data_IF_655002987291
#
_entry.id   IF_655002987291
#
_cell.length_a   1.000
_cell.length_b   1.000
_cell.length_c   1.000
_cell.angle_alpha   90.00
_cell.angle_beta   90.00
_cell.angle_gamma   90.00
#
_symmetry.space_group_name_H-M   'P 1'
#
loop_
_entity.id
_entity.type
_entity.pdbx_description
1 polymer ?
#
# COMPACT_ATOMS: atom_id res chain seq x y z
N UNK A 1 20.26 -47.46 18.61
CA UNK A 1 20.72 -48.63 20.35
C UNK A 1 21.42 -47.92 20.64
N UNK A 2 21.67 -48.17 21.67
CA UNK A 2 22.42 -48.40 23.13
C UNK A 2 23.72 -47.27 23.16
N UNK A 3 24.27 -46.99 24.47
CA UNK A 3 24.17 -46.27 25.50
C UNK A 3 24.36 -45.64 26.36
N UNK A 4 24.00 -45.39 27.75
CA UNK A 4 24.86 -45.52 29.12
C UNK A 4 25.26 -43.81 29.86
N UNK A 5 24.61 -43.72 31.01
CA UNK A 5 25.17 -43.62 32.62
C UNK A 5 23.95 -43.14 33.49
N UNK A 6 23.56 -43.42 34.39
CA UNK A 6 23.31 -43.76 35.43
C UNK A 6 23.90 -42.54 36.59
N UNK A 7 22.90 -42.37 37.85
CA UNK A 7 22.64 -42.59 38.99
C UNK A 7 23.87 -41.76 40.18
N UNK A 8 23.34 -41.86 41.22
CA UNK A 8 22.27 -41.49 42.36
C UNK A 8 22.40 -41.57 43.89
N UNK A 9 22.18 -40.99 44.68
CA UNK A 9 21.90 -40.99 46.10
C UNK A 9 23.34 -40.75 47.10
N UNK A 10 23.56 -40.82 48.55
CA UNK A 10 22.39 -40.81 49.55
C UNK A 10 22.80 -39.54 50.87
N UNK A 11 22.37 -39.94 51.94
CA UNK A 11 22.51 -39.33 53.71
C UNK A 11 22.33 -39.83 54.24
N UNK A 12 22.93 -38.80 55.88
CA UNK A 12 22.68 -40.20 57.04
C UNK A 12 22.65 -38.77 58.36
N UNK A 13 22.60 -39.85 59.29
CA UNK A 13 21.94 -38.93 60.73
C UNK A 13 22.92 -39.66 62.22
N UNK A 14 22.52 -39.35 63.30
CA UNK A 14 22.22 -39.22 64.95
C UNK A 14 22.68 -38.50 65.84
N UNK A 15 21.72 -39.34 66.94
CA UNK A 15 21.59 -38.25 68.31
C UNK A 15 21.97 -39.21 69.67
N UNK A 16 21.54 -38.96 70.69
CA UNK A 16 21.61 -39.28 71.93
C UNK A 16 21.90 -38.40 73.06
N UNK A 17 21.37 -39.12 74.41
CA UNK A 17 21.25 -38.02 76.02
C UNK A 17 22.48 -38.21 76.57
N UNK A 18 22.95 -37.88 77.88
CA UNK A 18 22.14 -37.69 79.39
C UNK A 18 22.91 -36.91 80.34
N UNK A 19 21.70 -36.12 81.39
CA UNK A 19 22.84 -35.77 82.65
C UNK A 19 21.93 -37.14 83.51
N UNK A 20 22.62 -36.67 85.21
CA UNK A 20 22.71 -35.12 85.47
C UNK A 20 23.90 -35.51 87.06
N UNK A 21 23.71 -34.51 88.00
CA UNK A 21 24.94 -33.94 88.97
C UNK A 21 24.41 -33.89 90.59
N UNK A 22 25.82 -33.67 91.03
CA UNK A 22 25.55 -33.32 92.57
C UNK A 22 26.42 -32.08 93.01
N UNK A 23 26.08 -31.52 93.94
CA UNK A 23 26.64 -29.65 93.97
C UNK A 23 28.14 -29.65 94.63
N UNK A 24 28.55 -28.53 94.60
CA UNK A 24 29.89 -27.33 95.07
C UNK A 24 29.42 -26.57 95.41
N UNK A 25 29.73 -25.52 96.51
CA UNK A 25 29.60 -23.97 96.20
C UNK A 25 30.40 -23.59 95.22
N UNK A 26 29.52 -22.24 94.88
CA UNK A 26 29.46 -21.58 93.25
C UNK A 26 30.85 -21.28 93.00
N UNK A 27 31.42 -21.37 92.09
CA UNK A 27 32.42 -20.83 91.76
C UNK A 27 32.80 -19.61 91.33
N UNK A 28 33.60 -18.19 91.56
CA UNK A 28 33.87 -16.96 91.31
C UNK A 28 32.75 -16.40 89.95
N UNK A 29 32.49 -17.39 88.41
CA UNK A 29 31.64 -16.98 87.50
C UNK A 29 30.51 -16.68 87.92
N UNK A 30 29.87 -16.89 89.07
CA UNK A 30 28.36 -16.53 89.75
C UNK A 30 28.43 -15.52 90.35
N UNK A 31 29.26 -15.09 90.85
CA UNK A 31 29.21 -13.81 91.24
C UNK A 31 29.36 -12.24 89.92
N UNK A 32 30.42 -12.61 88.79
CA UNK A 32 30.88 -11.61 87.60
C UNK A 32 29.21 -12.25 86.90
N UNK A 33 28.67 -13.22 86.90
CA UNK A 33 27.12 -13.56 85.89
C UNK A 33 26.12 -12.49 86.97
N UNK A 34 25.73 -12.29 88.28
CA UNK A 34 24.88 -11.63 89.02
C UNK A 34 25.50 -10.31 89.15
N UNK A 35 26.77 -9.87 88.88
CA UNK A 35 27.12 -8.24 88.68
C UNK A 35 26.86 -8.10 87.36
N UNK A 36 26.56 -8.46 86.12
CA UNK A 36 26.49 -8.52 84.65
C UNK A 36 24.81 -8.49 84.39
N UNK A 37 24.00 -9.52 85.67
CA UNK A 37 22.90 -9.34 85.66
C UNK A 37 22.18 -8.14 86.20
N UNK A 38 23.01 -7.43 87.31
CA UNK A 38 22.42 -6.24 88.08
C UNK A 38 22.86 -5.06 87.13
N UNK A 39 23.70 -4.82 86.02
CA UNK A 39 24.49 -4.01 84.85
C UNK A 39 22.91 -4.00 83.77
N UNK A 40 22.80 -4.93 83.21
CA UNK A 40 21.97 -4.93 82.58
C UNK A 40 20.83 -4.41 82.65
N UNK A 41 20.23 -5.06 84.14
CA UNK A 41 18.74 -4.41 84.63
C UNK A 41 18.69 -2.89 84.90
N UNK A 42 19.84 -2.51 85.45
CA UNK A 42 19.93 -1.10 85.20
C UNK A 42 20.08 -0.63 83.77
N UNK A 43 20.85 -1.31 82.62
CA UNK A 43 20.99 -0.36 81.57
C UNK A 43 19.29 -0.57 80.83
N UNK A 44 18.32 -1.52 81.33
CA UNK A 44 17.29 -1.47 80.90
C UNK A 44 16.29 -0.19 81.23
N UNK A 45 16.44 -0.27 82.90
CA UNK A 45 16.22 0.71 83.26
C UNK A 45 15.96 2.18 82.86
N UNK A 46 16.98 2.79 82.87
CA UNK A 46 17.98 3.57 82.44
C UNK A 46 17.41 3.98 80.77
N UNK A 47 16.98 2.98 80.25
CA UNK A 47 16.50 2.89 78.35
C UNK A 47 15.06 3.19 78.71
N UNK A 48 14.11 2.96 79.26
CA UNK A 48 13.15 2.91 79.73
C UNK A 48 12.53 4.67 79.93
N UNK A 49 13.69 5.11 81.24
CA UNK A 49 13.83 6.19 81.76
C UNK A 49 13.71 6.99 80.46
N UNK A 50 15.13 7.29 79.60
CA UNK A 50 15.12 7.64 78.74
C UNK A 50 14.12 7.98 77.34
N UNK A 51 13.39 6.95 77.51
CA UNK A 51 11.83 7.12 75.87
C UNK A 51 10.94 7.71 76.90
N UNK A 52 10.63 7.65 78.36
CA UNK A 52 9.12 8.52 78.97
C UNK A 52 10.26 10.49 78.96
N UNK A 53 11.72 10.64 78.85
CA UNK A 53 12.03 12.02 78.90
C UNK A 53 11.64 12.25 77.43
N UNK A 54 12.52 11.67 76.46
CA UNK A 54 11.92 12.13 75.42
C UNK A 54 10.51 12.13 74.55
N UNK A 55 9.41 11.42 75.33
CA UNK A 55 8.16 11.71 74.95
C UNK A 55 7.65 12.71 75.82
N UNK A 56 7.96 12.96 76.83
CA UNK A 56 7.72 13.85 77.83
C UNK A 56 8.17 15.55 77.00
N UNK A 57 9.72 15.23 77.32
CA UNK A 57 10.36 16.62 75.73
C UNK A 57 9.42 16.95 74.42
N UNK A 58 8.80 16.06 73.69
CA UNK A 58 8.16 16.27 72.50
C UNK A 58 7.01 16.84 72.76
N UNK A 59 6.20 17.18 73.96
CA UNK A 59 4.94 17.37 74.35
C UNK A 59 5.37 19.15 75.01
N UNK A 60 5.97 18.78 75.38
CA UNK A 60 6.17 20.10 76.32
C UNK A 60 6.68 21.02 75.20
N UNK A 61 6.74 22.86 76.04
CA UNK A 61 7.25 23.92 75.56
C UNK A 61 8.71 23.34 74.98
N UNK A 62 9.01 24.68 73.61
CA UNK A 62 10.17 24.26 73.85
C UNK A 62 11.66 24.36 74.48
N UNK A 63 11.51 25.50 75.47
CA UNK A 63 11.94 26.27 76.72
C UNK A 63 12.17 24.81 77.80
N UNK A 64 11.09 24.16 78.03
CA UNK A 64 10.78 23.17 78.83
C UNK A 64 11.33 21.78 78.54
N UNK A 65 10.99 21.55 76.83
CA UNK A 65 11.54 20.25 76.18
C UNK A 65 13.49 20.35 75.90
N UNK A 66 13.99 21.60 76.47
CA UNK A 66 15.04 21.58 76.35
C UNK A 66 16.08 21.47 78.19
N UNK A 67 15.12 21.93 79.16
CA UNK A 67 15.57 21.44 80.53
C UNK A 67 15.24 19.95 80.54
N UNK A 68 13.78 19.52 80.73
CA UNK A 68 13.69 17.86 80.36
C UNK A 68 14.76 17.30 79.63
N UNK A 69 15.25 17.52 78.86
CA UNK A 69 16.23 16.89 78.38
C UNK A 69 18.20 16.96 78.39
N UNK A 70 18.54 17.88 79.20
CA UNK A 70 19.33 18.09 80.24
C UNK A 70 19.41 17.28 81.49
N UNK A 71 18.14 17.48 82.26
CA UNK A 71 18.20 16.87 83.48
C UNK A 71 17.97 15.10 83.21
N UNK A 72 17.50 14.72 81.93
CA UNK A 72 17.70 13.56 81.77
C UNK A 72 19.06 13.23 81.27
N UNK A 73 19.87 14.27 80.77
CA UNK A 73 21.25 13.30 80.32
C UNK A 73 22.15 13.85 81.75
N UNK A 74 21.99 14.65 82.80
CA UNK A 74 22.51 14.44 84.02
C UNK A 74 22.51 12.64 84.62
N UNK A 75 21.14 12.97 84.82
CA UNK A 75 21.11 11.40 85.43
C UNK A 75 21.34 10.24 84.58
N UNK A 76 21.38 10.36 83.76
CA UNK A 76 22.15 9.12 82.89
C UNK A 76 24.09 8.89 82.97
N UNK A 77 24.17 10.34 82.89
CA UNK A 77 25.81 10.85 83.02
C UNK A 77 26.41 10.27 84.96
N UNK A 78 25.58 10.55 85.66
CA UNK A 78 25.67 10.24 86.94
C UNK A 78 25.69 8.92 87.72
N UNK A 79 24.73 7.70 86.57
CA UNK A 79 24.90 6.49 86.66
C UNK A 79 25.81 5.74 86.55
N UNK A 80 26.68 5.19 87.20
CA UNK A 80 27.89 4.07 87.30
C UNK A 80 27.65 2.88 87.08
N UNK A 81 26.09 2.51 87.28
CA UNK A 81 25.48 0.92 86.76
C UNK A 81 25.40 0.44 85.62
N UNK A 82 25.49 1.36 84.68
CA UNK A 82 24.95 1.49 83.14
C UNK A 82 26.37 0.60 82.34
N UNK A 83 25.90 -0.03 81.64
CA UNK A 83 27.26 -0.48 80.59
C UNK A 83 27.56 0.77 79.77
N UNK A 84 29.17 1.08 79.66
CA UNK A 84 29.73 2.14 79.48
C UNK A 84 29.43 2.70 77.95
N UNK A 85 29.11 1.80 77.12
CA UNK A 85 28.74 1.99 75.34
C UNK A 85 27.19 2.21 75.21
N UNK A 86 26.52 1.40 76.63
CA UNK A 86 25.03 2.06 76.69
C UNK A 86 24.99 3.77 76.71
N UNK A 87 25.96 3.81 77.80
CA UNK A 87 25.82 4.65 78.20
C UNK A 87 26.22 5.78 77.47
N UNK A 88 27.57 6.24 76.74
CA UNK A 88 27.85 6.57 75.64
C UNK A 88 26.35 7.06 74.67
N UNK A 89 26.49 5.75 73.83
CA UNK A 89 24.93 6.30 72.78
C UNK A 89 23.60 7.24 73.50
N UNK A 90 23.21 6.66 74.79
CA UNK A 90 22.09 7.40 75.64
C UNK A 90 22.76 9.29 75.55
N UNK A 91 23.76 9.37 75.78
CA UNK A 91 24.20 10.72 75.64
C UNK A 91 24.12 11.15 74.69
N UNK A 92 24.75 10.88 73.55
CA UNK A 92 24.57 11.57 72.40
C UNK A 92 23.59 11.72 71.79
N UNK A 93 22.75 10.71 71.71
CA UNK A 93 21.07 11.07 71.46
C UNK A 93 20.49 12.31 72.09
N UNK A 94 21.05 12.34 73.81
CA UNK A 94 19.81 13.43 74.33
C UNK A 94 20.84 14.63 73.74
N UNK A 95 22.44 14.77 73.39
CA UNK A 95 23.13 15.96 73.09
C UNK A 95 22.34 16.79 71.53
N UNK A 96 22.20 15.74 70.81
CA UNK A 96 21.63 15.80 69.31
C UNK A 96 20.61 16.30 69.45
N UNK A 97 19.48 15.58 70.21
CA UNK A 97 17.59 16.11 70.70
C UNK A 97 18.05 17.71 71.00
N UNK A 98 18.86 18.25 72.15
CA UNK A 98 18.88 18.88 72.98
C UNK A 98 19.25 19.88 71.60
N UNK A 99 20.81 20.14 70.87
CA UNK A 99 20.81 20.97 69.67
C UNK A 99 19.57 21.25 68.82
N UNK A 100 18.73 20.69 68.25
CA UNK A 100 17.92 20.59 67.46
C UNK A 100 16.66 21.61 68.26
N UNK A 101 16.25 21.60 69.35
CA UNK A 101 15.31 21.86 69.70
C UNK A 101 16.03 23.40 70.46
N UNK A 102 17.16 23.63 70.48
CA UNK A 102 17.67 25.04 70.75
C UNK A 102 17.46 25.71 69.26
N UNK A 103 18.32 24.75 68.09
CA UNK A 103 17.83 25.69 66.75
C UNK A 103 16.56 25.91 65.89
N UNK A 104 15.59 24.84 66.77
CA UNK A 104 13.98 25.32 66.00
C UNK A 104 13.27 26.42 67.16
N UNK A 105 13.58 26.50 68.23
CA UNK A 105 13.47 27.96 68.82
C UNK A 105 13.93 29.36 68.39
N UNK A 106 15.46 29.38 67.89
CA UNK A 106 16.00 30.34 67.68
C UNK A 106 15.18 31.07 66.35
N UNK A 107 15.02 29.57 65.19
CA UNK A 107 14.42 30.28 64.23
C UNK A 107 13.07 30.54 63.99
N UNK A 108 12.36 30.29 65.56
CA UNK A 108 10.65 30.85 65.53
C UNK A 108 10.57 32.61 66.35
N UNK A 109 11.71 32.63 66.63
CA UNK A 109 11.67 34.15 66.87
C UNK A 109 12.70 35.23 66.33
N UNK A 110 12.78 35.17 65.24
CA UNK A 110 13.38 36.09 63.98
C UNK A 110 12.38 36.67 62.91
N UNK A 111 11.28 36.61 62.57
CA UNK A 111 10.69 36.74 61.46
C UNK A 111 9.27 37.82 61.89
N UNK A 112 9.07 38.89 61.87
CA UNK A 112 7.84 39.52 61.63
C UNK A 112 7.05 39.35 60.20
N UNK A 113 5.56 39.57 60.55
CA UNK A 113 4.32 39.33 59.58
C UNK A 113 4.05 40.19 58.96
N UNK A 114 4.08 39.74 57.64
CA UNK A 114 3.37 41.01 56.35
C UNK A 114 1.57 40.50 56.26
N UNK A 115 1.33 41.89 55.57
CA UNK A 115 0.02 41.99 55.84
C UNK A 115 -0.71 41.30 55.02
N UNK A 116 -2.52 41.11 55.52
CA UNK A 116 -3.40 39.71 54.71
C UNK A 116 -3.73 40.29 53.47
N UNK A 117 -3.47 41.11 52.71
CA UNK A 117 -4.45 41.75 51.23
C UNK A 117 -3.98 41.04 50.22
N UNK A 118 -2.47 41.34 50.46
CA UNK A 118 -1.98 39.97 48.96
C UNK A 118 -1.80 38.94 49.54
N UNK A 119 -2.11 37.90 50.22
CA UNK A 119 -2.71 36.47 50.41
C UNK A 119 -3.84 36.51 50.05
N UNK A 120 -4.86 37.28 50.12
CA UNK A 120 -6.29 37.57 49.85
C UNK A 120 -6.84 37.19 47.83
N UNK A 121 -5.83 38.24 47.49
CA UNK A 121 -6.12 38.29 45.92
C UNK A 121 -5.43 37.00 45.37
N UNK A 122 -4.13 36.67 45.69
CA UNK A 122 -3.36 35.37 45.58
C UNK A 122 -4.20 34.11 45.89
N UNK A 123 -5.21 34.05 46.90
CA UNK A 123 -5.93 33.32 47.00
C UNK A 123 -7.14 32.93 46.67
N UNK A 124 -7.79 34.00 45.74
CA UNK A 124 -8.58 34.51 44.70
C UNK A 124 -8.18 34.06 43.62
N UNK A 125 -7.39 34.16 42.76
CA UNK A 125 -6.71 33.83 41.65
C UNK A 125 -6.40 32.36 41.53
N UNK A 126 -5.84 31.70 42.63
CA UNK A 126 -5.70 30.29 42.56
C UNK A 126 -7.00 29.47 42.82
N UNK A 127 -8.09 30.05 43.54
CA UNK A 127 -9.60 29.20 43.32
C UNK A 127 -9.79 29.64 42.38
N UNK A 128 -9.81 30.39 41.17
CA UNK A 128 -10.23 30.94 40.50
C UNK A 128 -9.69 30.01 39.32
N UNK A 129 -8.18 29.79 38.84
CA UNK A 129 -7.65 28.50 38.26
C UNK A 129 -7.97 27.57 38.34
N UNK A 130 -8.05 26.97 39.96
CA UNK A 130 -8.67 25.38 40.18
C UNK A 130 -10.04 25.11 39.87
N UNK A 131 -10.70 26.44 39.63
CA UNK A 131 -11.79 25.72 39.12
C UNK A 131 -12.48 26.35 37.30
N UNK A 132 -11.05 27.01 36.82
CA UNK A 132 -11.15 26.44 35.50
C UNK A 132 -10.45 25.62 35.04
N UNK A 133 -9.40 25.02 35.78
CA UNK A 133 -9.18 23.74 35.94
C UNK A 133 -10.17 22.26 35.79
N UNK A 134 -11.28 22.58 36.83
CA UNK A 134 -12.01 21.74 37.03
C UNK A 134 -13.04 21.38 35.58
N UNK A 135 -13.85 22.89 35.23
CA UNK A 135 -14.27 23.00 34.18
C UNK A 135 -13.83 22.46 32.98
N UNK A 136 -12.15 22.75 32.73
CA UNK A 136 -11.64 22.04 31.53
C UNK A 136 -12.16 20.36 31.57
N UNK A 137 -11.52 19.56 32.63
CA UNK A 137 -11.52 18.60 32.92
C UNK A 137 -12.82 18.04 32.83
N UNK A 138 -13.96 18.45 33.18
CA UNK A 138 -15.20 18.26 32.93
C UNK A 138 -15.44 18.17 31.23
N UNK A 139 -15.11 19.24 30.61
CA UNK A 139 -15.30 19.01 29.07
C UNK A 139 -14.89 18.33 28.68
N UNK A 140 -13.36 18.06 28.95
CA UNK A 140 -12.43 16.71 28.12
C UNK A 140 -13.58 15.41 28.69
N UNK A 141 -13.97 15.29 29.96
CA UNK A 141 -14.58 13.82 30.38
C UNK A 141 -16.05 13.60 29.66
N UNK A 142 -16.58 15.05 29.46
CA UNK A 142 -17.96 14.49 28.67
C UNK A 142 -17.24 14.17 27.04
N UNK A 143 -16.51 15.10 26.41
CA UNK A 143 -15.94 14.72 24.91
C UNK A 143 -15.57 13.43 25.07
N UNK A 144 -14.90 12.52 25.97
CA UNK A 144 -14.52 11.77 26.05
C UNK A 144 -15.62 10.36 25.95
N UNK A 145 -16.46 10.77 26.68
CA UNK A 145 -17.67 9.85 26.80
C UNK A 145 -18.29 9.70 25.67
N UNK A 146 -18.06 11.05 24.88
CA UNK A 146 -19.30 10.86 23.61
C UNK A 146 -18.22 10.29 22.42
N UNK A 147 -16.63 10.10 22.28
CA UNK A 147 -16.38 9.76 21.34
C UNK A 147 -16.15 8.17 22.06
N UNK A 148 -16.79 7.71 23.10
CA UNK A 148 -16.45 6.11 23.12
C UNK A 148 -17.91 5.37 23.20
N UNK A 149 -19.06 6.60 23.26
CA UNK A 149 -20.53 6.09 23.19
C UNK A 149 -20.47 6.31 21.38
N UNK A 150 -20.10 6.79 20.24
CA UNK A 150 -20.07 6.55 18.94
C UNK A 150 -18.85 5.36 18.33
N UNK A 151 -17.60 5.19 18.96
CA UNK A 151 -17.29 3.98 19.04
C UNK A 151 -18.10 2.72 19.19
N UNK A 152 -18.95 2.53 20.32
CA UNK A 152 -20.14 1.48 21.09
C UNK A 152 -20.86 1.51 19.60
N UNK A 153 -21.48 2.22 19.25
CA UNK A 153 -22.48 2.81 17.92
C UNK A 153 -22.05 2.04 16.81
N UNK A 154 -20.57 2.00 16.48
CA UNK A 154 -19.63 1.67 15.28
C UNK A 154 -19.84 2.92 14.12
N UNK A 155 -19.87 3.80 14.81
CA UNK A 155 -20.08 5.18 14.02
C UNK A 155 -18.18 5.42 14.43
N UNK A 156 -17.34 4.78 13.45
CA UNK A 156 -16.07 5.07 14.37
C UNK A 156 -15.75 5.90 13.17
N UNK A 157 -15.79 6.55 12.07
CA UNK A 157 -14.61 7.98 11.41
C UNK A 157 -15.43 8.94 11.77
N UNK A 158 -17.03 9.06 12.40
CA UNK A 158 -16.95 10.35 13.67
C UNK A 158 -16.46 10.71 14.81
N UNK A 159 -16.37 9.31 15.34
CA UNK A 159 -15.00 9.27 16.42
C UNK A 159 -13.93 9.24 16.30
N UNK A 160 -13.70 9.23 15.60
CA UNK A 160 -11.78 9.25 14.88
C UNK A 160 -11.48 11.10 14.66
N UNK A 161 -12.58 11.36 13.94
CA UNK A 161 -12.77 12.83 13.71
C UNK A 161 -12.93 13.73 15.52
N UNK A 162 -13.80 13.40 15.68
CA UNK A 162 -13.95 13.88 17.24
C UNK A 162 -12.59 14.08 18.06
N UNK A 163 -11.67 13.02 18.27
CA UNK A 163 -10.91 12.09 19.32
C UNK A 163 -9.94 13.34 18.09
N UNK A 164 -9.31 13.16 17.34
CA UNK A 164 -8.15 14.04 16.61
C UNK A 164 -8.60 15.74 16.67
N UNK A 165 -10.08 16.36 17.02
CA UNK A 165 -10.36 17.95 17.42
C UNK A 165 -9.44 17.72 18.97
N UNK A 166 -10.22 16.87 19.99
CA UNK A 166 -10.05 16.72 20.91
C UNK A 166 -8.67 17.00 21.14
N UNK A 167 -7.77 15.80 20.74
CA UNK A 167 -6.09 15.96 20.72
C UNK A 167 -5.57 17.74 20.61
N UNK A 168 -6.66 17.81 19.52
CA UNK A 168 -5.99 19.13 18.98
C UNK A 168 -6.47 20.14 20.04
N UNK A 169 -7.51 20.63 20.45
CA UNK A 169 -8.03 21.56 21.61
C UNK A 169 -7.20 21.02 22.88
N UNK A 170 -6.59 20.14 23.30
CA UNK A 170 -5.79 20.10 24.30
C UNK A 170 -4.59 19.05 24.21
N UNK A 171 -3.48 19.98 23.44
CA UNK A 171 -2.09 19.40 23.26
C UNK A 171 -1.80 18.59 24.35
N UNK A 172 -1.23 19.11 25.58
CA UNK A 172 -1.34 18.33 26.77
C UNK A 172 -1.30 17.38 27.63
N UNK A 173 -3.01 17.22 27.31
CA UNK A 173 -3.63 16.18 27.94
C UNK A 173 -3.47 14.63 27.33
N UNK A 174 -2.82 13.89 28.27
CA UNK A 174 -2.24 12.27 28.10
C UNK A 174 -3.69 11.95 27.22
N UNK A 175 -5.06 11.90 27.83
CA UNK A 175 -6.18 10.94 27.67
C UNK A 175 -6.82 11.75 26.15
N UNK A 176 -6.68 12.87 25.98
CA UNK A 176 -7.32 13.46 24.05
C UNK A 176 -6.21 12.75 23.19
N UNK A 177 -4.76 12.74 23.21
CA UNK A 177 -3.56 11.62 22.87
C UNK A 177 -3.94 10.38 22.86
N UNK A 178 -4.41 9.77 23.72
CA UNK A 178 -4.47 8.37 24.19
C UNK A 178 -5.76 7.91 22.83
N UNK A 179 -6.78 8.84 23.14
CA UNK A 179 -8.18 8.40 21.74
C UNK A 179 -7.97 8.91 20.74
N UNK A 180 -7.08 9.69 20.27
CA UNK A 180 -6.68 10.12 19.03
C UNK A 180 -5.64 9.06 18.33
N UNK A 181 -5.13 8.33 19.51
CA UNK A 181 -3.72 7.80 18.73
C UNK A 181 -4.79 5.86 18.79
N UNK A 182 -5.56 5.49 19.39
CA UNK A 182 -6.54 4.37 19.22
C UNK A 182 -7.61 4.55 18.14
N UNK A 183 -8.26 5.59 18.01
CA UNK A 183 -8.94 5.52 16.93
C UNK A 183 -7.81 5.58 15.13
N UNK A 184 -6.62 6.05 15.58
CA UNK A 184 -5.96 6.02 13.74
C UNK A 184 -5.15 4.48 13.71
N UNK A 185 -5.18 3.74 15.57
CA UNK A 185 -4.99 2.29 14.87
C UNK A 185 -6.39 1.69 14.62
N UNK A 186 -7.17 1.79 15.28
CA UNK A 186 -8.66 0.69 14.91
C UNK A 186 -8.97 1.30 13.25
N UNK A 187 -8.94 2.94 12.65
CA UNK A 187 -8.81 2.45 11.60
C UNK A 187 -8.09 1.62 10.33
N UNK A 188 -6.58 1.63 10.72
CA UNK A 188 -5.35 0.36 10.50
C UNK A 188 -5.62 -0.45 10.14
N UNK A 189 -6.20 -1.37 11.78
CA UNK A 189 -6.78 -2.80 11.17
C UNK A 189 -8.19 -3.15 11.18
N UNK A 190 -9.08 -2.17 10.53
CA UNK A 190 -10.06 -1.84 9.49
C UNK A 190 -9.45 -1.99 8.33
N UNK A 191 -8.75 -0.88 7.73
CA UNK A 191 -8.17 -1.08 6.33
C UNK A 191 -7.22 -2.39 6.14
N UNK A 192 -6.31 -2.71 7.02
CA UNK A 192 -5.95 -4.08 6.91
C UNK A 192 -6.58 -5.34 6.65
N UNK A 193 -8.07 -5.42 7.73
CA UNK A 193 -8.62 -6.98 7.02
C UNK A 193 -9.54 -6.45 6.38
N UNK A 194 -10.27 -5.35 5.51
CA UNK A 194 -10.36 -5.40 4.10
C UNK A 194 -9.12 -5.44 2.84
N UNK A 195 -7.94 -5.02 3.01
CA UNK A 195 -7.15 -5.50 2.03
C UNK A 195 -6.63 -6.90 2.26
N UNK A 196 -6.81 -7.95 3.64
CA UNK A 196 -6.97 -9.50 3.95
C UNK A 196 -8.10 -10.16 2.72
N UNK A 197 -9.69 -9.43 3.59
CA UNK A 197 -10.54 -9.84 2.17
C UNK A 197 -10.28 -9.47 0.93
N UNK A 198 -9.94 -8.95 0.70
CA UNK A 198 -9.72 -8.62 -0.50
C UNK A 198 -8.59 -9.38 -1.70
N UNK A 199 -7.54 -9.38 -0.65
CA UNK A 199 -6.55 -10.48 -0.97
C UNK A 199 -6.96 -12.24 -1.40
N UNK A 200 -7.62 -12.37 0.30
CA UNK A 200 -8.21 -13.79 -0.14
C UNK A 200 -9.33 -13.84 -1.07
N UNK A 201 -10.06 -13.21 -1.71
CA UNK A 201 -10.88 -12.99 -3.03
C UNK A 201 -10.38 -13.49 -4.21
N UNK A 202 -9.08 -12.46 -4.16
CA UNK A 202 -8.58 -12.60 -5.40
C UNK A 202 -7.24 -13.41 -5.14
N UNK A 203 -6.73 -14.07 -4.21
CA UNK A 203 -6.39 -15.81 -4.43
C UNK A 203 -7.26 -16.72 -4.46
N UNK A 204 -8.38 -17.23 -4.41
CA UNK A 204 -9.55 -17.37 -4.85
C UNK A 204 -9.55 -17.59 -6.09
N UNK A 205 -9.82 -16.18 -6.67
CA UNK A 205 -9.86 -16.47 -7.94
C UNK A 205 -8.60 -16.66 -9.28
N UNK A 206 -7.61 -16.64 -8.61
CA UNK A 206 -6.33 -17.06 -9.04
C UNK A 206 -6.00 -18.65 -9.14
N UNK A 207 -6.26 -19.09 -7.63
CA UNK A 207 -6.60 -20.40 -7.24
C UNK A 207 -7.33 -20.93 -8.31
N UNK A 208 -8.83 -20.47 -8.31
CA UNK A 208 -9.54 -20.88 -9.95
C UNK A 208 -9.46 -21.19 -11.10
N UNK A 209 -8.38 -20.29 -11.94
CA UNK A 209 -8.03 -19.95 -12.88
C UNK A 209 -7.10 -20.87 -13.07
N UNK A 210 -5.96 -20.82 -12.13
CA UNK A 210 -4.58 -22.21 -11.92
C UNK A 210 -5.13 -23.22 -12.08
N UNK A 211 -6.36 -23.96 -11.56
CA UNK A 211 -6.79 -25.11 -11.24
C UNK A 211 -7.56 -25.75 -12.48
N UNK A 212 -8.38 -24.42 -13.24
CA UNK A 212 -8.94 -24.39 -14.80
C UNK A 212 -7.86 -24.37 -15.49
N UNK A 213 -6.87 -23.87 -15.92
CA UNK A 213 -5.56 -24.14 -16.73
C UNK A 213 -4.87 -25.97 -16.89
N UNK A 214 -5.27 -26.17 -15.45
CA UNK A 214 -4.49 -27.21 -15.08
C UNK A 214 -5.15 -28.72 -15.87
N UNK A 215 -6.68 -28.32 -15.96
CA UNK A 215 -7.60 -29.32 -16.35
C UNK A 215 -7.42 -29.47 -17.60
N UNK A 216 -6.70 -31.11 -18.35
CA UNK A 216 -6.70 -31.51 -19.46
C UNK A 216 -8.35 -30.94 -20.79
N UNK A 217 -8.08 -30.68 -21.41
CA UNK A 217 -9.11 -29.73 -22.12
C UNK A 217 -9.84 -31.31 -22.57
N UNK A 218 -11.22 -31.43 -23.22
CA UNK A 218 -12.56 -32.79 -23.86
C UNK A 218 -11.92 -33.22 -25.05
N UNK A 219 -11.34 -32.05 -25.39
CA UNK A 219 -11.07 -33.12 -27.18
C UNK A 219 -9.97 -31.95 -27.53
N UNK A 220 -9.46 -31.99 -28.96
CA UNK A 220 -8.14 -31.77 -29.44
C UNK A 220 -7.58 -30.07 -29.21
N UNK A 221 -9.03 -29.30 -29.00
CA UNK A 221 -8.95 -27.93 -28.30
C UNK A 221 -10.12 -27.74 -27.57
N UNK A 222 -10.50 -26.56 -26.54
CA UNK A 222 -11.54 -26.23 -25.76
C UNK A 222 -11.41 -24.95 -25.22
N UNK A 223 -12.23 -24.40 -25.81
CA UNK A 223 -12.12 -22.69 -26.01
C UNK A 223 -13.31 -22.62 -24.48
N UNK A 224 -13.24 -21.16 -23.95
CA UNK A 224 -14.04 -20.74 -22.84
C UNK A 224 -14.74 -20.17 -24.02
N UNK A 225 -16.04 -20.72 -23.77
CA UNK A 225 -17.22 -19.68 -24.84
C UNK A 225 -17.33 -18.21 -23.85
N UNK A 226 -17.13 -18.44 -22.40
CA UNK A 226 -17.77 -16.85 -21.66
C UNK A 226 -16.87 -15.59 -22.66
N UNK A 227 -15.46 -16.16 -22.24
CA UNK A 227 -14.43 -15.38 -22.06
C UNK A 227 -14.25 -15.24 -23.37
N UNK A 228 -14.30 -15.96 -24.60
CA UNK A 228 -14.22 -15.68 -25.74
C UNK A 228 -15.38 -15.01 -26.03
N UNK A 229 -16.26 -14.71 -25.80
CA UNK A 229 -17.59 -14.08 -26.11
C UNK A 229 -17.12 -12.35 -25.86
N UNK A 230 -16.53 -12.18 -24.54
CA UNK A 230 -16.31 -10.62 -24.20
C UNK A 230 -15.40 -10.59 -24.58
N UNK A 231 -13.76 -11.21 -24.69
CA UNK A 231 -13.07 -11.09 -25.83
C UNK A 231 -13.23 -10.45 -27.01
N UNK A 232 -14.30 -11.11 -28.03
CA UNK A 232 -14.91 -11.02 -29.19
C UNK A 232 -16.31 -9.63 -28.94
N UNK A 233 -16.25 -9.33 -28.17
CA UNK A 233 -16.98 -8.07 -27.95
C UNK A 233 -16.50 -6.76 -27.80
N UNK A 234 -15.11 -7.09 -27.20
CA UNK A 234 -13.85 -6.11 -27.23
C UNK A 234 -13.28 -5.55 -27.87
N UNK A 235 -13.17 -6.58 -29.08
CA UNK A 235 -12.95 -6.67 -30.51
C UNK A 235 -13.15 -6.56 -31.68
N UNK A 236 -14.94 -5.60 -31.06
CA UNK A 236 -15.68 -4.64 -32.09
C UNK A 236 -14.71 -3.29 -32.52
N UNK A 237 -13.45 -3.65 -33.19
CA UNK A 237 -13.46 -1.90 -33.51
C UNK A 237 -14.27 -1.22 -35.15
N UNK A 238 -14.23 -0.37 -35.15
CA UNK A 238 -15.02 -0.12 -36.74
C UNK A 238 -15.29 -0.97 -37.55
N UNK A 239 -16.46 -1.37 -37.25
CA UNK A 239 -17.36 -2.51 -38.56
C UNK A 239 -17.56 -1.45 -40.01
N UNK A 240 -16.75 -1.34 -40.97
CA UNK A 240 -17.13 -0.76 -42.83
C UNK A 240 -18.93 -0.39 -42.36
N UNK A 241 -19.02 0.58 -42.74
CA UNK A 241 -20.42 1.23 -42.81
C UNK A 241 -21.32 0.48 -44.13
N UNK A 242 -22.49 0.07 -43.72
CA UNK A 242 -23.26 -0.22 -44.85
C UNK A 242 -22.84 0.12 -46.02
N UNK A 243 -22.77 1.50 -46.49
CA UNK A 243 -22.25 1.99 -47.77
C UNK A 243 -21.20 1.70 -47.76
N UNK A 244 -20.39 1.45 -47.44
CA UNK A 244 -18.59 0.65 -47.37
C UNK A 244 -18.76 -0.72 -47.98
N UNK A 245 -19.63 -1.34 -47.46
CA UNK A 245 -19.79 -3.28 -47.27
C UNK A 245 -20.21 -3.12 -49.16
N UNK A 246 -21.59 -1.82 -49.24
CA UNK A 246 -22.10 -1.62 -51.06
C UNK A 246 -21.10 -1.50 -51.78
N UNK A 247 -19.95 -0.43 -51.47
CA UNK A 247 -19.07 -0.56 -52.58
C UNK A 247 -18.10 -1.32 -52.33
N UNK A 248 -17.72 -2.43 -51.56
CA UNK A 248 -16.88 -3.27 -51.82
C UNK A 248 -17.17 -4.37 -52.64
N UNK A 249 -18.82 -4.82 -52.14
CA UNK A 249 -19.69 -5.33 -53.28
C UNK A 249 -20.04 -5.31 -54.71
N UNK A 250 -19.67 -3.78 -54.56
CA UNK A 250 -19.99 -3.43 -56.40
C UNK A 250 -18.20 -3.38 -57.01
N UNK A 251 -17.59 -3.22 -56.08
CA UNK A 251 -16.00 -3.64 -57.09
C UNK A 251 -15.73 -5.21 -56.96
N UNK A 252 -16.86 -5.47 -56.82
CA UNK A 252 -16.12 -7.25 -56.65
C UNK A 252 -17.56 -7.92 -57.56
N UNK A 253 -18.32 -7.12 -58.44
CA UNK A 253 -19.04 -7.10 -59.73
C UNK A 253 -18.47 -7.57 -60.80
N UNK A 254 -19.12 -8.35 -61.87
CA UNK A 254 -18.28 -8.99 -62.97
C UNK A 254 -18.99 -7.70 -63.68
N UNK A 255 -17.88 -7.17 -64.82
CA UNK A 255 -18.57 -6.34 -65.74
C UNK A 255 -17.75 -6.72 -66.96
N UNK A 256 -18.41 -6.76 -68.51
CA UNK A 256 -18.23 -6.38 -69.40
C UNK A 256 -17.10 -4.93 -70.12
N UNK A 257 -16.34 -5.18 -69.80
CA UNK A 257 -15.15 -4.16 -70.01
C UNK A 257 -14.89 -4.15 -71.07
N UNK A 258 -15.08 -3.31 -72.11
CA UNK A 258 -14.69 -2.94 -73.45
C UNK A 258 -14.57 -1.46 -73.83
N UNK A 259 -13.48 -1.02 -73.61
CA UNK A 259 -13.55 0.38 -74.08
C UNK A 259 -12.21 0.59 -75.01
N UNK A 260 -11.94 1.31 -76.33
CA UNK A 260 -11.18 1.50 -76.93
C UNK A 260 -11.29 3.40 -77.54
N UNK A 261 -9.66 3.79 -76.94
CA UNK A 261 -9.51 5.27 -77.01
C UNK A 261 -10.41 6.40 -76.64
N UNK A 262 -11.35 5.90 -75.61
CA UNK A 262 -12.50 6.62 -74.89
C UNK A 262 -12.31 7.37 -74.16
N UNK A 263 -12.72 8.56 -73.26
CA UNK A 263 -12.66 9.63 -72.21
C UNK A 263 -12.62 8.74 -71.15
N UNK A 264 -11.35 9.49 -70.43
CA UNK A 264 -11.47 8.87 -68.77
C UNK A 264 -12.78 9.02 -68.24
N UNK A 265 -13.21 10.22 -68.58
CA UNK A 265 -14.11 11.01 -67.76
C UNK A 265 -15.87 9.47 -68.22
N UNK A 266 -15.66 9.59 -69.45
CA UNK A 266 -17.06 8.92 -69.61
C UNK A 266 -16.82 7.10 -68.89
N UNK A 267 -16.04 6.36 -68.78
CA UNK A 267 -15.51 5.64 -68.68
C UNK A 267 -15.96 5.72 -66.90
N UNK A 268 -15.73 6.52 -66.05
CA UNK A 268 -15.71 6.89 -64.64
C UNK A 268 -16.86 7.03 -64.55
N UNK A 269 -17.98 7.59 -65.64
CA UNK A 269 -19.45 7.88 -65.02
C UNK A 269 -20.41 6.06 -66.21
N UNK A 270 -19.71 6.01 -66.83
CA UNK A 270 -19.68 4.34 -67.10
C UNK A 270 -20.21 3.69 -65.89
N UNK A 271 -18.70 3.41 -64.88
CA UNK A 271 -18.51 2.81 -64.09
C UNK A 271 -19.62 3.32 -62.48
N UNK A 272 -19.70 4.39 -62.54
CA UNK A 272 -20.37 5.16 -62.03
C UNK A 272 -21.95 4.28 -61.86
N UNK A 273 -22.74 4.39 -63.38
CA UNK A 273 -23.75 4.01 -62.98
C UNK A 273 -24.05 2.65 -63.23
N UNK A 274 -23.51 1.98 -63.71
CA UNK A 274 -23.02 0.14 -63.57
C UNK A 274 -22.88 -0.29 -62.43
N UNK A 275 -22.16 0.30 -61.32
CA UNK A 275 -22.24 -0.02 -59.66
C UNK A 275 -23.22 0.74 -58.94
N UNK A 276 -23.96 1.58 -59.38
CA UNK A 276 -24.50 2.48 -58.73
C UNK A 276 -23.87 3.36 -57.54
N UNK A 277 -22.71 3.50 -57.63
CA UNK A 277 -21.79 4.16 -56.86
C UNK A 277 -20.94 5.55 -56.98
N UNK A 278 -20.97 5.88 -56.13
CA UNK A 278 -20.35 7.54 -56.80
C UNK A 278 -18.87 7.80 -57.01
N UNK A 279 -18.11 7.79 -57.77
CA UNK A 279 -16.66 7.81 -58.13
C UNK A 279 -16.30 9.47 -58.26
N UNK A 280 -15.52 9.72 -57.34
CA UNK A 280 -14.87 11.44 -57.72
C UNK A 280 -13.65 11.31 -57.72
N UNK A 281 -13.31 12.49 -59.23
CA UNK A 281 -12.05 12.17 -59.67
C UNK A 281 -11.37 13.67 -59.44
N UNK A 282 -9.95 13.60 -58.24
CA UNK A 282 -9.80 14.41 -57.76
C UNK A 282 -8.56 15.11 -59.03
N UNK A 283 -9.06 16.17 -59.73
CA UNK A 283 -8.54 17.26 -60.50
C UNK A 283 -7.23 17.56 -60.20
N UNK A 284 -7.05 17.89 -59.16
CA UNK A 284 -5.36 18.38 -58.85
C UNK A 284 -4.78 16.82 -59.19
N UNK A 285 -5.08 15.76 -58.62
CA UNK A 285 -3.88 14.97 -59.41
C UNK A 285 -3.99 14.04 -60.67
N UNK A 286 -4.57 14.44 -61.04
CA UNK A 286 -4.89 14.94 -62.95
C UNK A 286 -3.82 15.83 -63.25
N UNK A 287 -3.94 16.84 -63.28
CA UNK A 287 -3.13 18.03 -63.05
C UNK A 287 -1.37 17.76 -62.75
N UNK A 288 -1.19 16.88 -61.05
CA UNK A 288 -0.14 16.32 -61.05
C UNK A 288 0.74 15.49 -61.73
N UNK A 289 -0.03 14.73 -62.71
CA UNK A 289 0.02 13.43 -63.69
C UNK A 289 0.60 14.10 -65.09
N UNK A 290 -0.08 15.25 -65.70
CA UNK A 290 -0.30 16.23 -66.47
C UNK A 290 -1.27 15.22 -67.74
N UNK A 291 -2.02 15.18 -66.82
CA UNK A 291 -3.49 14.42 -67.40
C UNK A 291 -4.78 15.04 -67.22
N UNK A 292 -5.80 14.96 -67.90
CA UNK A 292 -7.01 15.48 -67.75
C UNK A 292 -8.33 14.52 -68.38
N UNK A 293 -9.32 15.00 -68.12
CA UNK A 293 -10.63 14.46 -67.69
C UNK A 293 -10.91 13.18 -69.56
N UNK A 294 -10.36 14.25 -69.79
CA UNK A 294 -10.32 13.88 -71.22
C UNK A 294 -9.54 12.62 -72.11
N UNK A 295 -8.18 12.24 -71.00
CA UNK A 295 -7.73 11.76 -71.42
C UNK A 295 -7.80 9.77 -72.40
N UNK A 296 -7.37 9.65 -73.39
CA UNK A 296 -8.05 8.32 -74.04
C UNK A 296 -7.31 7.46 -72.95
N UNK A 297 -8.60 6.70 -72.96
CA UNK A 297 -8.37 4.92 -71.78
C UNK A 297 -8.96 4.18 -72.79
N UNK A 298 -8.06 2.87 -72.84
CA UNK A 298 -8.09 1.64 -74.28
C UNK A 298 -7.58 0.18 -72.92
N UNK A 299 -8.99 -0.43 -73.04
CA UNK A 299 -8.81 -1.76 -71.98
C UNK A 299 -9.71 -2.58 -72.42
N UNK A 300 -9.89 -4.00 -72.93
CA UNK A 300 -10.30 -4.96 -73.74
C UNK A 300 -10.03 -6.15 -72.79
N UNK A 301 -11.04 -6.78 -72.32
CA UNK A 301 -11.65 -8.00 -71.37
C UNK A 301 -12.15 -9.09 -72.24
N UNK A 302 -11.82 -10.19 -73.02
CA UNK A 302 -12.75 -10.96 -74.06
C UNK A 302 -13.26 -11.65 -72.82
N UNK A 303 -13.46 -11.74 -71.65
CA UNK A 303 -14.15 -12.15 -70.41
C UNK A 303 -15.19 -10.96 -69.95
N UNK A 304 -16.04 -11.43 -68.87
CA UNK A 304 -16.22 -10.22 -68.16
C UNK A 304 -15.26 -10.53 -66.60
N UNK A 305 -14.65 -9.38 -66.34
CA UNK A 305 -13.73 -9.08 -64.89
C UNK A 305 -14.12 -8.21 -64.37
N UNK A 306 -13.82 -8.52 -62.96
CA UNK A 306 -14.26 -7.86 -61.82
C UNK A 306 -13.98 -6.52 -62.15
N UNK A 307 -15.12 -5.29 -61.56
CA UNK A 307 -14.86 -4.01 -61.41
C UNK A 307 -13.58 -3.83 -60.96
N UNK A 308 -13.48 -3.89 -59.87
CA UNK A 308 -11.62 -3.84 -58.99
C UNK A 308 -10.83 -3.75 -60.58
N UNK A 309 -10.71 -4.59 -61.09
CA UNK A 309 -9.61 -5.25 -61.90
C UNK A 309 -9.73 -4.40 -63.43
N UNK A 310 -10.81 -4.34 -64.03
CA UNK A 310 -10.95 -3.16 -65.00
C UNK A 310 -10.76 -1.62 -64.39
N UNK A 311 -11.09 -1.13 -63.56
CA UNK A 311 -10.40 0.00 -62.72
C UNK A 311 -9.03 0.87 -62.46
N UNK A 312 -8.54 -0.67 -61.46
CA UNK A 312 -7.23 -0.66 -61.48
C UNK A 312 -6.24 -0.83 -62.64
N UNK A 313 -6.77 -1.43 -63.63
CA UNK A 313 -5.95 -1.92 -65.26
C UNK A 313 -5.98 -0.60 -66.35
N UNK A 314 -7.53 0.34 -65.94
CA UNK A 314 -7.27 1.66 -66.21
C UNK A 314 -6.32 2.94 -66.01
N UNK A 315 -6.45 2.83 -64.50
CA UNK A 315 -5.67 3.31 -63.46
C UNK A 315 -4.49 3.24 -63.56
N UNK A 316 -3.79 1.75 -63.83
CA UNK A 316 -2.50 2.08 -63.76
C UNK A 316 -1.75 2.30 -64.57
N UNK A 317 -2.15 2.44 -66.19
CA UNK A 317 -1.62 2.85 -67.54
C UNK A 317 -1.65 4.14 -67.48
N UNK A 318 -2.44 4.85 -66.50
CA UNK A 318 -2.29 6.33 -66.03
C UNK A 318 -1.51 6.83 -64.88
N UNK A 319 -0.93 5.73 -64.35
CA UNK A 319 -0.07 6.35 -63.41
C UNK A 319 -1.02 6.59 -62.04
N UNK A 320 -2.26 6.31 -62.11
CA UNK A 320 -3.50 6.98 -60.54
C UNK A 320 -3.32 5.23 -60.46
N UNK A 321 -4.37 5.69 -59.31
CA UNK A 321 -5.14 4.66 -58.68
C UNK A 321 -6.48 4.38 -57.91
N UNK A 322 -7.01 4.07 -57.23
CA UNK A 322 -8.29 4.41 -56.49
C UNK A 322 -8.12 3.93 -54.89
N UNK A 323 -8.78 4.83 -53.77
CA UNK A 323 -9.05 4.82 -52.95
C UNK A 323 -10.54 4.93 -52.36
N UNK A 324 -11.18 3.60 -51.74
CA UNK A 324 -12.14 4.03 -50.69
C UNK A 324 -12.37 4.42 -49.57
N UNK A 325 -12.68 5.89 -49.45
CA UNK A 325 -12.50 6.79 -48.36
C UNK A 325 -13.56 7.26 -48.00
N UNK A 326 -14.44 7.42 -46.92
CA UNK A 326 -15.66 8.60 -46.21
C UNK A 326 -16.83 8.02 -47.19
N UNK A 327 -16.95 6.39 -47.64
CA UNK A 327 -18.11 6.22 -48.48
C UNK A 327 -18.36 6.73 -49.88
N UNK A 328 -17.17 7.04 -50.45
CA UNK A 328 -16.83 7.43 -52.08
C UNK A 328 -15.54 6.49 -52.45
N UNK A 329 -15.12 6.34 -53.79
CA UNK A 329 -14.23 6.00 -54.56
C UNK A 329 -13.95 7.05 -54.75
N UNK A 330 -12.62 7.43 -54.39
CA UNK A 330 -11.97 8.61 -54.83
C UNK A 330 -10.59 8.29 -56.09
N UNK A 331 -10.27 8.75 -56.97
CA UNK A 331 -9.42 8.50 -57.95
C UNK A 331 -8.31 9.58 -58.13
N UNK A 332 -7.20 9.39 -57.87
CA UNK A 332 -6.55 10.00 -57.50
C UNK A 332 -4.90 9.77 -57.94
N UNK A 333 -3.53 10.30 -57.85
CA UNK A 333 -2.77 10.08 -58.15
C UNK A 333 -1.57 8.85 -57.04
N UNK A 334 -0.82 7.90 -57.19
CA UNK A 334 -0.17 7.71 -56.45
C UNK A 334 0.40 7.40 -55.18
N UNK A 335 0.81 9.31 -55.28
CA UNK A 335 1.44 9.59 -54.48
C UNK A 335 0.09 10.47 -53.07
N UNK A 336 -0.62 10.80 -53.53
CA UNK A 336 -1.95 11.04 -52.71
C UNK A 336 -2.71 9.96 -51.97
N UNK A 337 -3.10 9.19 -52.82
CA UNK A 337 -3.41 7.71 -52.25
C UNK A 337 -2.41 7.19 -50.91
N UNK A 338 -1.56 7.79 -50.87
CA UNK A 338 -1.07 7.40 -49.59
C UNK A 338 -1.53 8.13 -48.40
N UNK A 339 -2.06 9.41 -48.50
CA UNK A 339 -2.22 10.47 -47.68
C UNK A 339 -3.77 10.01 -47.66
N UNK A 340 -4.56 9.57 -48.44
CA UNK A 340 -5.30 9.19 -48.26
C UNK A 340 -6.00 7.55 -47.41
N UNK A 341 -5.01 6.87 -47.46
CA UNK A 341 -4.51 5.86 -46.39
C UNK A 341 -4.96 5.54 -45.04
N UNK A 342 -5.34 4.71 -44.23
CA UNK A 342 -5.24 4.82 -42.61
C UNK A 342 -4.14 4.43 -42.17
N UNK A 343 -3.95 4.82 -41.22
CA UNK A 343 -2.53 3.51 -40.07
C UNK A 343 -2.96 2.72 -39.27
N UNK A 344 -3.37 1.41 -39.58
CA UNK A 344 -3.77 0.83 -38.23
C UNK A 344 -2.47 -0.20 -37.57
N UNK A 345 -3.06 -0.71 -36.07
CA UNK A 345 -2.03 -1.40 -35.31
C UNK A 345 -2.69 -2.98 -35.29
N UNK A 346 -2.00 -3.84 -35.92
CA UNK A 346 -2.71 -5.12 -35.40
C UNK A 346 -1.62 -6.00 -34.19
N UNK A 347 -2.09 -6.30 -33.20
CA UNK A 347 -1.01 -7.03 -32.26
C UNK A 347 -1.11 -8.12 -32.63
N UNK A 348 0.12 -8.78 -32.53
CA UNK A 348 -0.08 -10.77 -33.52
C UNK A 348 1.25 -11.33 -32.15
N UNK A 349 1.22 -10.59 -31.23
CA UNK A 349 2.52 -11.44 -30.27
C UNK A 349 2.50 -12.96 -29.82
N UNK A 350 1.17 -13.01 -29.75
CA UNK A 350 0.36 -14.60 -29.72
C UNK A 350 0.95 -15.51 -31.32
N UNK A 351 1.14 -14.68 -32.35
CA UNK A 351 0.98 -15.42 -33.65
C UNK A 351 2.64 -15.28 -33.59
N UNK A 352 3.72 -14.72 -33.28
CA UNK A 352 4.87 -14.38 -33.63
C UNK A 352 5.88 -15.15 -32.09
N UNK A 353 6.14 -14.84 -31.00
CA UNK A 353 6.56 -15.25 -30.23
C UNK A 353 6.40 -16.37 -29.60
N UNK A 354 7.50 -17.14 -29.36
CA UNK A 354 7.06 -19.04 -28.82
C UNK A 354 6.57 -20.01 -29.47
N UNK A 355 6.41 -19.44 -31.18
CA UNK A 355 6.23 -20.26 -31.84
C UNK A 355 7.57 -21.08 -32.85
N UNK A 356 7.94 -21.97 -33.21
CA UNK A 356 8.70 -22.77 -33.84
C UNK A 356 10.34 -23.52 -33.39
N UNK A 357 10.76 -24.34 -33.81
CA UNK A 357 11.69 -25.00 -33.42
C UNK A 357 12.49 -24.43 -32.19
N UNK A 358 12.93 -23.05 -32.39
CA UNK A 358 13.49 -22.27 -31.47
C UNK A 358 12.70 -21.42 -31.01
N UNK A 359 11.60 -21.22 -30.72
CA UNK A 359 10.91 -20.28 -29.87
C UNK A 359 10.26 -19.50 -28.74
N UNK A 360 10.88 -21.20 -28.14
CA UNK A 360 10.67 -20.80 -26.85
C UNK A 360 12.37 -19.93 -25.59
N UNK A 361 11.92 -18.91 -25.24
CA UNK A 361 12.72 -18.53 -24.26
C UNK A 361 13.49 -18.93 -23.37
N UNK A 362 12.90 -19.62 -23.17
CA UNK A 362 13.42 -20.58 -21.62
C UNK A 362 14.58 -21.80 -21.95
N UNK A 363 14.40 -22.02 -23.27
CA UNK A 363 15.11 -23.61 -24.02
C UNK A 363 16.02 -23.13 -24.71
N UNK A 364 16.06 -22.25 -25.34
CA UNK A 364 17.03 -21.17 -26.76
C UNK A 364 17.55 -20.37 -26.50
N UNK A 365 17.52 -19.38 -25.51
CA UNK A 365 18.02 -18.13 -24.85
C UNK A 365 16.93 -17.32 -25.75
N UNK A 366 17.11 -15.74 -24.74
CA UNK A 366 16.69 -14.94 -25.64
C UNK A 366 16.64 -14.07 -26.86
N UNK A 367 18.15 -14.58 -27.46
CA UNK A 367 18.77 -13.78 -28.56
C UNK A 367 18.22 -14.88 -29.62
N UNK A 368 18.14 -16.00 -29.45
CA UNK A 368 17.68 -17.20 -30.31
C UNK A 368 15.58 -16.48 -30.56
N UNK A 369 15.51 -16.89 -29.81
CA UNK A 369 14.03 -16.38 -29.82
C UNK A 369 13.55 -15.77 -30.28
N UNK A 370 14.27 -14.33 -29.96
CA UNK A 370 13.97 -13.20 -30.76
C UNK A 370 14.23 -13.27 -32.00
N UNK A 371 15.17 -13.79 -32.73
CA UNK A 371 15.43 -14.12 -34.07
C UNK A 371 14.19 -15.00 -35.08
N UNK A 372 14.05 -15.83 -34.01
CA UNK A 372 12.84 -16.85 -34.08
C UNK A 372 11.58 -15.79 -34.84
N UNK A 373 11.30 -15.13 -33.64
CA UNK A 373 9.93 -14.25 -33.86
C UNK A 373 10.05 -13.31 -35.09
N UNK A 374 11.20 -12.60 -34.96
CA UNK A 374 11.74 -11.61 -36.35
C UNK A 374 11.01 -12.67 -37.99
N UNK A 375 11.57 -14.33 -37.54
CA UNK A 375 11.42 -14.60 -38.54
C UNK A 375 9.79 -15.01 -38.87
N UNK A 376 8.99 -14.92 -38.11
CA UNK A 376 7.86 -16.09 -38.16
C UNK A 376 6.80 -14.72 -38.05
N UNK A 377 7.36 -13.33 -37.58
CA UNK A 377 6.34 -11.95 -38.51
C UNK A 377 6.83 -11.70 -39.96
N UNK A 378 8.13 -12.22 -40.07
CA UNK A 378 8.55 -12.34 -41.91
C UNK A 378 7.37 -12.81 -42.72
N UNK A 379 7.41 -14.20 -42.15
CA UNK A 379 6.55 -15.14 -42.97
C UNK A 379 5.26 -14.77 -42.83
N UNK A 380 4.43 -14.06 -41.96
CA UNK A 380 3.54 -13.58 -41.60
C UNK A 380 2.93 -12.29 -42.56
N UNK A 381 3.75 -11.52 -42.50
CA UNK A 381 4.07 -10.10 -43.45
C UNK A 381 4.01 -10.87 -45.01
N UNK A 382 4.66 -11.32 -45.25
CA UNK A 382 4.82 -12.10 -47.19
C UNK A 382 3.23 -12.30 -47.15
N UNK A 383 3.02 -13.44 -46.58
CA UNK A 383 1.48 -14.17 -46.41
C UNK A 383 0.41 -13.40 -46.81
N UNK A 384 0.46 -11.96 -45.76
CA UNK A 384 -0.93 -10.98 -45.81
C UNK A 384 -0.43 -10.20 -47.17
N UNK A 385 0.76 -9.89 -47.89
CA UNK A 385 1.19 -9.19 -49.00
C UNK A 385 0.58 -10.61 -50.41
N UNK A 386 0.92 -11.52 -50.43
CA UNK A 386 0.56 -12.72 -51.42
C UNK A 386 -1.42 -12.65 -51.13
N UNK A 387 -1.58 -13.29 -49.98
CA UNK A 387 -2.91 -13.05 -50.32
C UNK A 387 -4.02 -12.40 -50.02
N UNK A 388 -3.83 -11.18 -49.51
CA UNK A 388 -4.72 -9.54 -49.43
C UNK A 388 -4.16 -8.40 -50.55
N UNK A 389 -5.30 -9.21 -51.21
CA UNK A 389 -5.06 -7.97 -52.46
C UNK A 389 -3.63 -7.67 -53.28
N UNK A 390 -2.64 -8.04 -53.65
CA UNK A 390 -1.52 -8.87 -54.05
C UNK A 390 -1.09 -7.25 -54.46
N UNK A 391 -1.42 -6.87 -55.18
CA UNK A 391 -1.25 -5.02 -56.48
C UNK A 391 -1.49 -4.43 -55.50
N UNK A 392 -2.15 -4.40 -54.00
CA UNK A 392 -2.65 -2.69 -53.34
C UNK A 392 -0.72 -2.85 -52.28
N UNK A 393 -0.02 -3.54 -52.51
CA UNK A 393 1.32 -3.68 -52.06
C UNK A 393 2.60 -3.04 -52.51
N UNK A 394 3.38 -2.27 -51.63
CA UNK A 394 4.15 -1.55 -52.38
C UNK A 394 5.21 -2.89 -52.64
N UNK A 395 5.85 -2.65 -53.65
CA UNK A 395 6.61 -3.79 -54.61
C UNK A 395 5.68 -4.63 -55.65
N UNK A 396 4.42 -4.42 -55.42
CA UNK A 396 3.57 -4.78 -56.39
C UNK A 396 2.84 -4.00 -57.18
N UNK A 397 3.49 -2.98 -57.53
CA UNK A 397 2.50 -1.33 -58.50
C UNK A 397 1.40 -0.87 -57.26
N UNK A 398 1.48 -1.14 -55.81
CA UNK A 398 0.51 -0.69 -55.29
C UNK A 398 1.69 0.57 -53.71
N UNK A 399 0.72 0.69 -53.42
CA UNK A 399 0.57 1.98 -52.40
C UNK A 399 1.02 1.47 -50.12
N UNK A 400 0.59 0.57 -50.55
CA UNK A 400 0.43 0.21 -48.70
C UNK A 400 1.61 -0.32 -48.41
N UNK A 401 1.52 -0.48 -47.12
CA UNK A 401 3.09 -0.75 -46.17
C UNK A 401 3.16 -1.28 -45.19
N UNK A 402 3.65 -2.59 -44.85
CA UNK A 402 3.21 -3.23 -43.45
C UNK A 402 4.36 -3.42 -43.16
N UNK A 403 5.10 -2.97 -41.48
CA UNK A 403 5.46 -3.37 -40.86
C UNK A 403 5.51 -3.89 -39.22
N UNK A 404 6.89 -4.46 -39.08
CA UNK A 404 6.46 -5.24 -37.98
C UNK A 404 7.68 -4.01 -36.55
N UNK A 405 6.67 -4.41 -35.62
CA UNK A 405 7.31 -3.71 -34.46
C UNK A 405 7.92 -5.03 -33.56
N UNK A 406 8.71 -5.32 -33.10
CA UNK A 406 9.24 -6.11 -32.45
C UNK A 406 8.80 -5.52 -30.64
N UNK A 407 9.17 -4.61 -30.34
CA UNK A 407 8.79 -3.80 -29.21
C UNK A 407 7.18 -3.93 -28.37
N UNK A 408 6.58 -3.56 -29.23
CA UNK A 408 4.61 -3.93 -29.38
C UNK A 408 3.99 -5.00 -29.87
N UNK A 409 4.97 -6.43 -30.65
CA UNK A 409 5.16 -6.94 -30.92
C UNK A 409 3.35 -6.86 -31.87
N UNK A 410 3.82 -5.86 -33.01
CA UNK A 410 2.60 -5.77 -33.92
C UNK A 410 3.21 -5.22 -34.92
N UNK A 411 2.08 -5.72 -36.07
CA UNK A 411 2.08 -5.07 -37.48
C UNK A 411 1.35 -3.86 -37.36
N UNK A 412 2.14 -2.61 -37.98
CA UNK A 412 1.74 -1.29 -38.09
C UNK A 412 1.58 -0.95 -39.99
N UNK A 413 0.49 -1.43 -40.60
CA UNK A 413 -0.25 -1.26 -41.60
C UNK A 413 -0.65 0.65 -42.15
N UNK A 414 -0.44 0.65 -43.07
CA UNK A 414 -0.48 1.59 -43.84
C UNK A 414 -1.64 1.50 -45.02
N UNK A 415 -2.46 1.21 -45.07
CA UNK A 415 -3.39 1.21 -46.51
C UNK A 415 -4.95 1.46 -46.75
N UNK A 416 -5.44 1.32 -47.38
CA UNK A 416 -6.72 2.08 -47.55
C UNK A 416 -7.88 1.16 -46.90
N UNK A 417 -9.29 1.30 -46.71
CA UNK A 417 -9.66 0.62 -45.46
C UNK A 417 -10.09 -0.32 -45.96
N UNK A 418 -10.74 -0.83 -47.20
CA UNK A 418 -10.68 -2.03 -48.20
C UNK A 418 -10.02 -3.26 -47.31
N UNK A 419 -8.48 -2.83 -47.54
CA UNK A 419 -7.87 -3.77 -47.29
C UNK A 419 -7.80 -3.95 -45.71
N UNK A 420 -7.85 -2.96 -45.15
CA UNK A 420 -7.65 -3.45 -43.47
C UNK A 420 -9.49 -3.77 -43.03
N UNK A 421 -9.75 -4.11 -43.68
CA UNK A 421 -11.30 -5.10 -43.69
C UNK A 421 -11.03 -6.57 -44.09
N UNK A 422 -10.46 -6.59 -45.23
CA UNK A 422 -9.87 -7.73 -45.65
C UNK A 422 -9.03 -8.66 -44.71
N UNK A 423 -7.93 -7.94 -43.94
CA UNK A 423 -7.09 -8.44 -42.97
C UNK A 423 -7.62 -8.69 -41.63
N UNK A 424 -9.07 -7.68 -41.39
CA UNK A 424 -9.69 -8.15 -40.26
C UNK A 424 -10.31 -9.46 -40.04
N UNK A 425 -10.72 -10.24 -41.64
CA UNK A 425 -11.40 -10.92 -41.29
C UNK A 425 -12.98 -10.62 -42.06
N UNK A 426 -13.12 -9.32 -42.55
CA UNK A 426 -14.28 -8.91 -42.75
C UNK A 426 -14.90 -8.77 -44.50
N UNK A 427 -15.40 -9.40 -44.56
CA UNK A 427 -16.54 -9.70 -45.61
C UNK A 427 -16.49 -10.16 -46.94
N UNK A 428 -16.05 -11.67 -46.85
CA UNK A 428 -16.69 -12.26 -47.94
C UNK A 428 -17.20 -13.85 -47.46
N UNK A 429 -18.34 -13.73 -46.61
CA UNK A 429 -19.14 -14.94 -46.02
C UNK A 429 -20.83 -14.57 -46.28
#
# INVERSE_FOLDING_TARGET
>A
MSPLLRRLLSASFIAILSLPAFGQSPPPDKLLEEAKKQQELATQQAEADLRATLQKAAKASPAESIRLLKDGLERIQSNEQIATSRKEAMVRMLKDRIRITEQAAKNTATKPPAGDDAKLARSNERLAELDKQKVEREKIRTAISTIVQLQGQGNQAEAEKKAKELASQYPDNQAAKAMARGGFLNARIREAREILTEQERRWTVASRDMDRSSMPATGDIEFDKKRWAEITKMRKGEELSEKEKAILKALNEPIKAQWRNSALRDVIEYLATVSGQTLFIDKRALEDENLTEESPVSFFAPREVTMRTALRKILQDLNMTYVVKDQVIYITSQRRARDMMVTKTYYVGDLTTGLGTFGNPLQFGPLIAAQQEMENARMIMEMIKEQVDPASWQGNGGSGTITYSPLNKAFIIRQSAEVHSLIKGGLLR
#
